data_IF_300407739618
#
_entry.id   IF_300407739618
#
_cell.length_a   1.000
_cell.length_b   1.000
_cell.length_c   1.000
_cell.angle_alpha   90.00
_cell.angle_beta   90.00
_cell.angle_gamma   90.00
#
_symmetry.space_group_name_H-M   'P 1'
#
loop_
_entity.id
_entity.type
_entity.pdbx_description
1 polymer ?
#
# COMPACT_ATOMS: atom_id res chain seq x y z
N UNK A 1 3.64 -12.20 16.41
CA UNK A 1 3.38 -10.89 16.96
C UNK A 1 2.28 -9.87 16.29
N UNK A 2 1.83 -9.10 16.71
CA UNK A 2 0.03 -8.76 16.24
C UNK A 2 0.37 -7.72 15.09
N UNK A 3 0.46 -8.08 13.86
CA UNK A 3 0.82 -6.94 12.92
C UNK A 3 -0.18 -5.90 12.46
N UNK A 4 -0.52 -4.60 12.78
CA UNK A 4 -0.98 -3.49 12.15
C UNK A 4 -0.56 -3.22 10.69
N UNK A 5 -1.85 -2.51 10.12
CA UNK A 5 -1.49 -2.19 8.78
C UNK A 5 -1.91 -0.74 8.86
N UNK A 6 -1.30 0.37 8.23
CA UNK A 6 -1.37 1.61 8.32
C UNK A 6 -1.10 2.36 6.74
N UNK A 7 -2.34 3.09 6.43
CA UNK A 7 -2.27 4.03 5.28
C UNK A 7 -1.68 5.27 5.46
N UNK A 8 -0.58 5.58 5.03
CA UNK A 8 0.13 7.14 5.19
C UNK A 8 0.29 7.88 3.58
N UNK A 9 0.63 9.17 3.68
CA UNK A 9 0.84 9.80 2.53
C UNK A 9 2.22 9.91 2.76
N UNK A 10 3.29 10.58 1.37
CA UNK A 10 4.61 10.21 1.32
C UNK A 10 4.91 11.08 1.94
N UNK A 11 4.51 12.30 2.61
CA UNK A 11 5.24 13.38 3.73
C UNK A 11 4.64 12.35 5.24
N UNK A 12 3.61 11.62 5.92
CA UNK A 12 3.70 11.10 6.85
C UNK A 12 4.82 9.94 6.58
N UNK A 13 5.31 9.35 5.48
CA UNK A 13 5.78 7.96 5.53
C UNK A 13 7.17 8.31 5.86
N UNK A 14 7.67 8.99 5.03
CA UNK A 14 8.79 9.70 5.79
C UNK A 14 9.39 10.03 6.98
N UNK A 15 8.51 10.56 7.66
CA UNK A 15 8.44 11.02 8.90
C UNK A 15 7.85 10.10 10.13
N UNK A 16 7.71 8.90 9.53
CA UNK A 16 7.21 7.26 10.16
C UNK A 16 8.37 7.01 11.19
N UNK A 17 8.49 7.12 12.49
CA UNK A 17 9.24 5.88 12.78
C UNK A 17 8.44 5.24 13.69
N UNK A 18 8.99 4.00 14.25
CA UNK A 18 8.64 2.52 15.11
C UNK A 18 9.75 2.79 16.04
N UNK A 19 9.69 2.14 17.92
CA UNK A 19 10.62 1.18 18.38
C UNK A 19 10.59 0.24 17.73
N UNK A 20 9.41 -0.20 17.68
CA UNK A 20 9.11 -2.27 16.94
C UNK A 20 9.18 -2.23 15.49
N UNK A 21 9.27 -3.07 14.80
CA UNK A 21 9.99 -3.77 13.65
C UNK A 21 8.96 -3.24 12.73
N UNK A 22 9.49 -2.52 11.42
CA UNK A 22 8.20 -2.13 10.57
C UNK A 22 8.97 -2.46 9.18
N UNK A 23 7.80 -2.36 8.34
CA UNK A 23 8.18 -2.70 6.70
C UNK A 23 7.67 -1.31 5.78
N UNK A 24 7.97 -0.91 4.72
CA UNK A 24 6.94 -0.13 3.86
C UNK A 24 6.97 -0.75 2.65
N UNK A 25 5.71 -0.41 1.93
CA UNK A 25 5.01 -0.12 0.62
C UNK A 25 5.60 0.76 0.07
N UNK A 26 5.90 1.31 -0.64
CA UNK A 26 5.97 2.64 -1.58
C UNK A 26 5.27 2.55 -2.98
N UNK A 27 4.12 3.50 -3.06
CA UNK A 27 3.59 3.72 -4.17
C UNK A 27 3.54 5.01 -4.55
N UNK A 28 4.66 4.84 -6.22
CA UNK A 28 4.59 5.95 -6.80
C UNK A 28 3.97 6.17 -8.14
N UNK A 29 4.22 7.42 -8.91
CA UNK A 29 3.37 7.58 -10.16
C UNK A 29 3.82 7.03 -10.79
N UNK A 30 3.99 6.82 -11.70
CA UNK A 30 5.24 6.50 -13.25
C UNK A 30 6.03 8.14 -13.43
N UNK A 31 7.56 7.53 -13.35
CA UNK A 31 8.28 8.75 -13.61
C UNK A 31 8.30 9.36 -12.18
N UNK A 32 7.46 9.09 -11.08
CA UNK A 32 7.87 9.65 -9.92
C UNK A 32 9.22 9.00 -9.23
N UNK A 33 10.27 9.98 -7.98
CA UNK A 33 10.82 8.93 -7.28
C UNK A 33 10.16 8.84 -6.36
N UNK A 34 10.42 7.29 -5.51
CA UNK A 34 10.51 7.28 -4.20
C UNK A 34 10.52 8.17 -3.32
N UNK A 35 10.15 8.13 -2.20
CA UNK A 35 10.44 9.10 -1.20
C UNK A 35 11.59 8.72 -0.39
N UNK A 36 13.04 9.38 -0.31
CA UNK A 36 13.82 8.44 0.97
C UNK A 36 12.67 8.45 2.22
N UNK A 37 13.15 7.34 2.91
CA UNK A 37 12.81 7.03 3.82
C UNK A 37 14.10 6.55 4.62
N UNK A 38 14.05 7.41 5.84
CA UNK A 38 15.37 7.46 6.91
C UNK A 38 15.56 6.20 7.23
N UNK A 39 16.63 5.87 7.14
CA UNK A 39 16.62 4.36 8.06
C UNK A 39 16.50 4.56 9.82
N UNK A 40 16.10 4.03 10.10
CA UNK A 40 15.82 4.13 11.35
C UNK A 40 16.00 2.15 12.19
N UNK A 41 16.39 2.53 13.27
CA UNK A 41 17.11 0.54 13.79
C UNK A 41 15.52 -0.17 13.50
N UNK A 42 14.62 -0.10 13.79
CA UNK A 42 13.74 -1.14 13.51
C UNK A 42 12.85 -0.91 12.35
N UNK A 43 13.68 -0.15 11.31
CA UNK A 43 13.27 -0.44 10.18
C UNK A 43 13.86 -1.44 9.39
N UNK A 44 12.56 -2.70 8.69
CA UNK A 44 13.44 -4.05 8.28
C UNK A 44 13.68 -4.19 6.70
N UNK A 45 12.82 -2.94 6.11
CA UNK A 45 13.14 -2.55 4.78
C UNK A 45 11.72 -2.22 3.82
N UNK A 46 11.75 -2.34 2.42
CA UNK A 46 10.69 -1.40 1.98
C UNK A 46 10.73 -2.31 0.22
N UNK A 47 9.48 -2.20 -0.34
CA UNK A 47 9.08 -2.38 -2.16
C UNK A 47 8.87 -1.20 -2.21
N UNK A 48 8.97 -0.58 -3.44
CA UNK A 48 8.67 0.47 -4.08
C UNK A 48 7.95 -0.56 -5.57
N UNK A 49 6.53 -0.24 -5.59
CA UNK A 49 6.04 -0.56 -6.82
C UNK A 49 5.68 0.65 -7.66
N UNK A 50 5.28 1.01 -8.78
CA UNK A 50 4.81 2.22 -9.41
C UNK A 50 4.07 2.11 -10.68
N UNK A 51 2.75 3.02 -10.34
CA UNK A 51 1.59 3.11 -11.03
C UNK A 51 1.05 4.08 -10.77
N UNK A 52 -0.12 4.92 -11.67
CA UNK A 52 -0.70 6.31 -11.77
C UNK A 52 -1.99 5.70 -10.82
N UNK A 53 -2.83 7.00 -10.33
CA UNK A 53 -3.98 6.71 -9.29
C UNK A 53 -5.12 6.54 -9.97
N UNK A 54 -5.51 5.73 -10.64
CA UNK A 54 -6.20 5.62 -11.72
C UNK A 54 -7.44 3.95 -11.62
N UNK A 55 -8.42 4.15 -11.50
CA UNK A 55 -9.64 2.66 -11.57
C UNK A 55 -10.14 2.40 -12.63
N UNK A 56 -8.77 1.40 -13.59
CA UNK A 56 -9.44 0.22 -14.71
C UNK A 56 -10.86 0.37 -14.90
N UNK A 57 -11.60 0.24 -13.46
CA UNK A 57 -12.67 -0.35 -13.52
C UNK A 57 -14.16 0.92 -13.81
N UNK A 58 -13.37 1.75 -13.62
CA UNK A 58 -14.10 3.58 -13.18
C UNK A 58 -13.48 4.39 -14.48
N UNK A 59 -12.93 4.23 -15.37
CA UNK A 59 -12.19 4.85 -16.30
C UNK A 59 -12.28 5.97 -16.53
N UNK A 60 -11.77 7.67 -16.39
CA UNK A 60 -11.95 8.64 -16.67
C UNK A 60 -11.31 9.32 -18.31
N UNK A 61 -11.78 10.05 -18.96
CA UNK A 61 -11.36 10.39 -20.44
C UNK A 61 -10.06 11.36 -19.96
N UNK A 62 -9.63 11.65 -19.16
CA UNK A 62 -8.28 11.92 -18.82
C UNK A 62 -7.35 11.09 -18.20
N UNK A 63 -7.97 10.12 -18.55
CA UNK A 63 -6.58 8.98 -17.72
C UNK A 63 -5.62 8.17 -18.75
N UNK A 64 -6.24 8.87 -19.54
CA UNK A 64 -4.83 8.63 -21.32
C UNK A 64 -4.18 8.58 -21.31
N UNK A 65 -3.20 7.37 -21.26
CA UNK A 65 -1.40 7.45 -21.07
C UNK A 65 -1.35 7.40 -19.24
N UNK A 66 -2.30 6.79 -18.28
CA UNK A 66 -2.12 6.48 -17.47
C UNK A 66 -1.68 5.36 -16.93
N UNK A 67 -0.92 4.36 -16.46
CA UNK A 67 -0.54 3.09 -16.03
C UNK A 67 -1.40 3.42 -14.51
N UNK A 68 -2.65 2.27 -14.70
CA UNK A 68 -2.77 1.59 -13.70
C UNK A 68 -2.00 0.27 -13.02
N UNK A 69 -2.39 -0.07 -12.11
CA UNK A 69 -1.89 -1.36 -11.03
C UNK A 69 -2.11 -1.91 -11.82
N UNK A 70 -1.18 -3.34 -11.93
CA UNK A 70 -1.07 -4.51 -13.41
C UNK A 70 -1.00 -5.35 -11.82
N UNK A 71 -1.11 -6.60 -12.06
CA UNK A 71 -1.50 -7.92 -11.67
C UNK A 71 0.31 -8.17 -10.87
N UNK A 72 1.08 -7.76 -11.67
CA UNK A 72 2.54 -8.21 -11.06
C UNK A 72 2.68 -7.21 -9.74
N UNK A 73 2.01 -6.23 -10.08
CA UNK A 73 2.41 -5.08 -9.23
C UNK A 73 1.75 -5.33 -7.29
N UNK A 74 0.44 -6.16 -7.50
CA UNK A 74 -0.01 -7.04 -6.49
C UNK A 74 0.87 -7.85 -6.31
N UNK A 75 1.22 -8.67 -6.82
CA UNK A 75 1.94 -9.98 -6.63
C UNK A 75 3.07 -9.61 -5.89
N UNK A 76 4.34 -8.75 -5.89
CA UNK A 76 4.78 -7.93 -5.35
C UNK A 76 4.79 -7.70 -4.39
N UNK A 77 3.57 -6.64 -3.91
CA UNK A 77 2.73 -6.96 -2.68
C UNK A 77 2.77 -7.50 -1.81
N UNK A 78 2.00 -8.35 -2.79
CA UNK A 78 1.48 -9.81 -2.13
C UNK A 78 2.77 -10.69 -1.21
N UNK A 79 3.46 -11.28 -2.25
CA UNK A 79 4.79 -11.74 -1.60
C UNK A 79 5.33 -11.05 -0.67
N UNK A 80 5.66 -9.79 -0.87
CA UNK A 80 6.14 -8.89 0.50
C UNK A 80 5.21 -9.11 1.61
N UNK A 81 4.43 -9.03 1.49
CA UNK A 81 3.13 -8.94 3.04
C UNK A 81 3.39 -10.24 3.58
N UNK A 82 2.93 -10.86 2.89
CA UNK A 82 3.37 -12.38 3.37
C UNK A 82 4.62 -12.92 3.93
N UNK A 83 5.69 -12.74 3.49
CA UNK A 83 6.82 -12.43 4.15
C UNK A 83 6.77 -11.55 5.68
N UNK A 84 6.34 -10.66 5.70
CA UNK A 84 6.11 -10.01 6.81
C UNK A 84 5.76 -9.74 7.59
N UNK A 85 4.42 -10.46 7.20
CA UNK A 85 3.14 -10.84 8.28
C UNK A 85 3.74 -11.90 9.16
N UNK A 86 3.37 -11.36 10.60
CA UNK A 86 3.50 -12.01 11.71
C UNK A 86 5.19 -11.60 11.81
N UNK A 87 6.26 -11.48 11.51
CA UNK A 87 7.21 -11.11 11.64
C UNK A 87 8.01 -9.70 12.37
N UNK A 88 6.73 -8.67 11.77
CA UNK A 88 6.60 -7.27 12.13
C UNK A 88 5.58 -6.46 12.71
N UNK A 89 5.33 -5.52 13.57
CA UNK A 89 4.54 -4.81 14.19
C UNK A 89 3.76 -4.20 13.18
N UNK A 90 4.57 -3.28 12.33
CA UNK A 90 3.81 -2.72 11.59
C UNK A 90 3.89 -2.67 9.84
N UNK A 91 2.94 -3.06 9.12
CA UNK A 91 3.32 -2.62 7.56
C UNK A 91 2.78 -1.30 7.37
N UNK A 92 3.38 -0.36 6.51
CA UNK A 92 3.20 1.19 6.17
C UNK A 92 2.74 1.27 4.46
N UNK A 93 2.00 0.86 4.45
CA UNK A 93 1.63 1.47 2.92
C UNK A 93 1.13 3.13 2.32
N UNK A 94 2.09 3.65 1.84
CA UNK A 94 2.10 5.04 1.87
C UNK A 94 2.38 5.13 -0.06
N UNK A 95 1.23 6.46 -0.48
CA UNK A 95 0.71 6.65 -2.18
C UNK A 95 1.32 8.61 -1.95
N UNK A 96 0.91 9.06 -2.73
CA UNK A 96 1.43 10.54 -2.57
C UNK A 96 0.71 11.30 -1.83
N UNK A 97 -0.45 10.68 -1.77
CA UNK A 97 -2.06 11.95 -0.58
C UNK A 97 -1.99 10.74 0.40
N UNK A 98 -1.67 9.41 0.45
CA UNK A 98 -2.27 8.81 1.29
C UNK A 98 -4.00 8.27 1.28
N UNK A 99 -4.96 8.89 0.13
CA UNK A 99 -6.04 9.26 0.39
C UNK A 99 -6.49 7.65 -0.52
N UNK A 100 -6.05 7.53 -1.70
CA UNK A 100 -6.95 6.33 -2.77
C UNK A 100 -5.56 5.18 -3.25
N UNK A 101 -4.78 5.30 -3.60
CA UNK A 101 -3.70 3.77 -3.80
C UNK A 101 -3.48 3.10 -2.69
N UNK A 102 -2.66 4.11 -1.25
CA UNK A 102 -2.21 3.46 -0.42
C UNK A 102 -3.57 2.96 0.61
N UNK A 103 -4.59 3.74 0.74
CA UNK A 103 -5.56 2.79 1.33
C UNK A 103 -6.86 1.80 0.83
N UNK A 104 -6.28 1.71 -0.65
CA UNK A 104 -6.94 0.68 -1.33
C UNK A 104 -5.73 -0.66 -1.27
N UNK A 105 -4.76 -0.06 -1.18
CA UNK A 105 -3.68 -1.44 -1.13
C UNK A 105 -3.91 -1.96 0.83
N UNK A 106 -3.94 -0.90 1.40
CA UNK A 106 -3.66 -1.26 2.34
C UNK A 106 -5.52 -2.08 3.24
N UNK A 107 -6.72 -1.50 2.89
CA UNK A 107 -7.71 -2.23 3.03
C UNK A 107 -8.26 -3.92 2.53
N UNK A 108 -7.30 -4.22 1.46
CA UNK A 108 -7.09 -5.01 0.91
C UNK A 108 -6.08 -6.32 1.42
N UNK A 109 -5.19 -5.36 2.34
CA UNK A 109 -4.05 -6.36 3.29
C UNK A 109 -4.99 -6.75 4.50
N UNK A 110 -5.66 -5.47 5.36
CA UNK A 110 -6.31 -5.49 6.43
C UNK A 110 -7.71 -6.70 6.14
N UNK A 111 -8.76 -6.85 4.99
CA UNK A 111 -9.44 -7.80 4.93
C UNK A 111 -8.99 -8.88 4.93
N UNK A 112 -7.84 -9.29 4.00
CA UNK A 112 -6.90 -10.57 3.81
C UNK A 112 -7.03 -11.24 5.34
N UNK A 113 -6.31 -10.38 6.34
CA UNK A 113 -6.42 -11.00 7.76
C UNK A 113 -7.50 -10.79 8.61
N UNK A 114 -8.65 -10.08 8.06
CA UNK A 114 -9.05 -9.83 9.03
C UNK A 114 -9.64 -9.20 10.64
N UNK A 115 -8.13 -7.86 9.82
CA UNK A 115 -9.09 -6.34 10.48
C UNK A 115 -9.57 -5.92 10.16
N UNK A 116 -9.95 -4.47 11.12
CA UNK A 116 -10.89 -3.37 10.99
C UNK A 116 -10.71 -2.38 9.48
N UNK A 117 -11.52 -1.91 8.64
CA UNK A 117 -11.35 -1.50 7.75
C UNK A 117 -11.81 0.29 7.95
N UNK A 118 -12.26 0.54 8.61
CA UNK A 118 -13.50 1.65 9.03
C UNK A 118 -13.06 2.85 8.28
N UNK A 119 -11.66 3.24 9.23
CA UNK A 119 -10.63 4.26 8.87
C UNK A 119 -10.43 4.50 8.02
N UNK A 120 -9.93 3.17 6.90
CA UNK A 120 -9.49 3.53 5.64
C UNK A 120 -10.57 4.15 4.82
N UNK A 121 -12.09 4.17 4.99
CA UNK A 121 -13.13 4.72 4.07
C UNK A 121 -13.06 5.84 4.70
N UNK A 122 -13.34 6.30 5.75
CA UNK A 122 -13.20 7.44 6.45
C UNK A 122 -12.93 9.05 5.69
N UNK A 123 -13.36 10.14 5.30
CA UNK A 123 -13.42 11.43 4.62
C UNK A 123 -11.93 11.91 5.10
N UNK A 124 -11.32 12.17 4.19
CA UNK A 124 -11.28 12.16 2.86
C UNK A 124 -10.23 11.20 2.02
N UNK A 125 -10.77 9.70 2.65
CA UNK A 125 -10.04 8.85 2.17
C UNK A 125 -10.99 8.38 1.24
N UNK A 126 -10.45 7.70 -0.08
CA UNK A 126 -11.27 7.15 -1.00
C UNK A 126 -10.56 5.33 -1.55
N UNK A 127 -10.53 5.00 -1.09
CA UNK A 127 -9.39 3.90 -1.23
C UNK A 127 -10.06 3.50 -2.94
N UNK A 128 -8.69 3.38 -3.60
CA UNK A 128 -8.95 2.78 -4.99
C UNK A 128 -9.23 1.48 -4.90
N UNK A 129 -10.32 0.97 -5.61
CA UNK A 129 -11.05 0.00 -5.71
C UNK A 129 -10.48 -0.74 -6.52
N UNK A 130 -9.67 -0.67 -7.47
CA UNK A 130 -8.48 -1.37 -8.38
C UNK A 130 -7.57 -1.96 -7.84
N UNK A 131 -6.94 -1.55 -6.74
CA UNK A 131 -5.87 -1.41 -6.21
C UNK A 131 -5.97 -2.48 -5.17
N UNK A 132 -7.31 -1.98 -4.62
CA UNK A 132 -7.92 -3.67 -3.18
C UNK A 132 -8.36 -4.51 -3.87
N UNK A 133 -8.94 -4.68 -4.70
CA UNK A 133 -9.20 -5.92 -5.45
C UNK A 133 -8.22 -6.83 -6.09
N UNK A 134 -7.13 -5.93 -6.80
CA UNK A 134 -6.22 -7.00 -7.44
C UNK A 134 -4.74 -7.39 -6.15
N UNK A 135 -4.76 -6.67 -5.22
CA UNK A 135 -3.91 -6.93 -3.97
C UNK A 135 -4.24 -8.00 -2.99
N UNK A 136 -6.19 -7.99 -2.66
CA UNK A 136 -7.08 -8.96 -2.11
C UNK A 136 -6.88 -10.34 -3.06
N UNK A 137 -6.74 -10.45 -4.43
CA UNK A 137 -6.79 -11.49 -5.15
C UNK A 137 -5.48 -11.62 -5.09
N UNK A 138 -4.44 -11.25 -5.19
CA UNK A 138 -3.14 -11.80 -4.73
C UNK A 138 -2.59 -12.23 -3.84
N UNK A 139 -3.38 -11.67 -2.69
CA UNK A 139 -2.92 -12.35 -1.56
C UNK A 139 -3.61 -13.65 -1.04
N UNK A 140 -4.65 -13.72 -1.74
CA UNK A 140 -5.84 -15.17 -1.94
C UNK A 140 -5.23 -16.26 -2.51
N UNK A 141 -3.72 -15.83 -3.31
CA UNK A 141 -3.21 -16.81 -4.22
C UNK A 141 -1.75 -17.33 -3.86
N UNK A 142 -1.17 -16.50 -2.76
CA UNK A 142 -0.05 -16.61 -1.91
C UNK A 142 -0.33 -17.63 -0.56
N UNK A 143 -1.13 -18.51 -0.66
CA UNK A 143 -1.29 -19.37 0.49
C UNK A 143 -0.49 -20.42 0.41
#
# INVERSE_FOLDING_TARGET
>A
MNTIVIALSKSQATKFSSTEPYVVISIADVGSRFPYIHPRPAFMGRIGVRFDDVDQYNPHPLDIGLMAMQESHAQRIATYVARAWGTVATIVVHCHAGLSRSTGVAAAIREHYGLDCADLYEAPRIPNGHCKALVLRALSTTT
#
